data_IF_650600155194
#
_entry.id   IF_650600155194
#
_cell.length_a   1.000
_cell.length_b   1.000
_cell.length_c   1.000
_cell.angle_alpha   90.00
_cell.angle_beta   90.00
_cell.angle_gamma   90.00
#
_symmetry.space_group_name_H-M   'P 1'
#
loop_
_entity.id
_entity.type
_entity.pdbx_description
1 polymer ?
#
# COMPACT_ATOMS: atom_id res chain seq x y z
N UNK A 1 -25.79 -6.29 -23.47
CA UNK A 1 -25.16 -6.11 -24.33
C UNK A 1 -24.03 -5.50 -23.85
N UNK A 2 -23.14 -5.83 -22.46
CA UNK A 2 -22.35 -5.20 -21.75
C UNK A 2 -20.91 -5.64 -21.89
N UNK A 3 -20.51 -6.37 -22.72
CA UNK A 3 -19.13 -6.78 -22.62
C UNK A 3 -18.26 -6.14 -23.36
N UNK A 4 -18.74 -5.37 -24.75
CA UNK A 4 -17.44 -3.98 -25.13
C UNK A 4 -17.60 -2.75 -24.04
N UNK A 5 -18.50 -2.21 -23.22
CA UNK A 5 -18.32 -1.70 -22.00
C UNK A 5 -17.45 -1.97 -20.89
N UNK A 6 -17.16 -2.98 -20.17
CA UNK A 6 -16.67 -3.48 -19.46
C UNK A 6 -14.75 -4.09 -20.16
N UNK A 7 -14.82 -4.28 -21.26
CA UNK A 7 -13.44 -4.61 -21.78
C UNK A 7 -12.90 -2.75 -22.28
N UNK A 8 -13.58 -1.98 -21.94
CA UNK A 8 -12.88 -0.90 -22.86
C UNK A 8 -12.72 -0.33 -21.75
N UNK A 9 -13.37 -0.24 -20.21
CA UNK A 9 -13.45 0.25 -18.62
C UNK A 9 -11.62 -0.23 -18.52
N UNK A 10 -11.65 -2.06 -18.51
CA UNK A 10 -10.56 -2.42 -18.04
C UNK A 10 -9.59 -2.16 -18.76
N UNK A 11 -9.45 -1.49 -20.68
CA UNK A 11 -8.12 -0.74 -21.03
C UNK A 11 -7.64 0.13 -20.15
N UNK A 12 -8.79 0.58 -19.91
CA UNK A 12 -8.74 2.23 -19.56
C UNK A 12 -7.73 1.56 -17.94
N UNK A 13 -8.26 1.08 -17.40
CA UNK A 13 -7.91 0.87 -16.16
C UNK A 13 -6.16 0.22 -16.02
N UNK A 14 -6.19 -0.46 -17.32
CA UNK A 14 -4.82 -0.86 -17.55
C UNK A 14 -3.97 0.16 -17.58
N UNK A 15 -4.35 0.62 -18.58
CA UNK A 15 -3.09 2.33 -19.03
C UNK A 15 -3.06 2.69 -17.87
N UNK A 16 -3.94 3.26 -17.09
CA UNK A 16 -4.09 4.20 -16.21
C UNK A 16 -2.96 3.67 -14.86
N UNK A 17 -3.16 2.45 -14.36
CA UNK A 17 -2.50 1.56 -13.79
C UNK A 17 -0.68 1.51 -14.57
N UNK A 18 -0.51 1.57 -15.77
CA UNK A 18 0.47 1.58 -16.21
C UNK A 18 0.95 2.71 -16.06
N UNK A 19 0.67 3.96 -16.39
CA UNK A 19 0.94 5.17 -16.04
C UNK A 19 1.41 5.66 -14.27
N UNK A 20 0.56 5.41 -13.62
CA UNK A 20 0.73 5.07 -12.13
C UNK A 20 2.23 4.35 -11.75
N UNK A 21 2.35 3.17 -12.42
CA UNK A 21 3.86 2.24 -12.19
C UNK A 21 4.76 3.30 -12.75
N UNK A 22 4.58 3.85 -14.05
CA UNK A 22 6.03 4.45 -14.58
C UNK A 22 6.13 5.91 -13.56
N UNK A 23 4.94 6.57 -12.95
CA UNK A 23 5.26 7.69 -12.60
C UNK A 23 5.80 7.62 -11.10
N UNK A 24 5.06 6.59 -10.38
CA UNK A 24 5.83 5.76 -8.55
C UNK A 24 7.64 5.41 -9.16
N UNK A 25 7.79 4.70 -9.93
CA UNK A 25 9.23 4.35 -10.27
C UNK A 25 10.26 5.51 -10.82
N UNK A 26 9.94 6.45 -11.60
CA UNK A 26 10.13 7.37 -11.20
C UNK A 26 10.78 8.05 -10.28
N UNK A 27 9.40 8.82 -9.56
CA UNK A 27 9.53 9.33 -8.18
C UNK A 27 10.77 8.82 -7.27
N UNK A 28 10.74 7.23 -7.18
CA UNK A 28 11.25 6.65 -6.65
C UNK A 28 13.07 6.73 -7.18
N UNK A 29 13.17 6.61 -8.40
CA UNK A 29 14.22 6.48 -8.88
C UNK A 29 15.35 8.29 -8.80
N UNK A 30 14.52 9.00 -9.06
CA UNK A 30 14.79 10.33 -8.71
C UNK A 30 15.45 10.63 -6.99
N UNK A 31 14.75 9.84 -6.31
CA UNK A 31 14.38 10.22 -4.52
C UNK A 31 15.84 9.09 -4.17
N UNK A 32 16.04 8.22 -5.21
CA UNK A 32 16.85 7.21 -4.58
C UNK A 32 18.41 7.63 -5.04
N UNK A 33 18.71 8.87 -6.42
CA UNK A 33 19.81 9.86 -6.76
C UNK A 33 19.91 10.83 -5.78
N UNK A 34 19.04 11.34 -5.27
CA UNK A 34 19.23 12.22 -4.26
C UNK A 34 19.72 12.06 -2.61
N UNK A 35 19.33 10.78 -2.45
CA UNK A 35 19.59 9.50 -1.67
C UNK A 35 21.57 9.61 -1.64
N UNK A 36 21.77 9.13 -2.56
CA UNK A 36 23.27 8.86 -3.37
C UNK A 36 24.17 9.95 -3.14
N UNK A 37 23.60 11.31 -3.39
CA UNK A 37 24.32 12.57 -3.42
C UNK A 37 24.70 12.76 -1.80
N UNK A 38 23.26 12.69 -1.07
CA UNK A 38 23.11 12.98 0.69
C UNK A 38 23.57 11.87 1.39
N UNK A 39 24.43 11.28 1.43
CA UNK A 39 24.68 9.85 2.04
C UNK A 39 23.54 9.28 3.46
N UNK A 40 22.24 9.00 2.58
CA UNK A 40 21.32 9.39 3.97
C UNK A 40 20.84 7.48 3.70
N UNK A 41 21.56 6.97 4.66
CA UNK A 41 21.55 5.82 5.01
C UNK A 41 19.80 5.21 5.50
N UNK A 42 18.37 5.50 5.16
CA UNK A 42 17.58 4.97 5.23
C UNK A 42 17.09 3.87 4.10
N UNK A 43 16.35 2.78 4.74
CA UNK A 43 16.34 1.91 3.98
C UNK A 43 15.33 2.20 2.12
N UNK A 44 15.98 2.08 1.39
CA UNK A 44 15.11 2.76 0.11
C UNK A 44 13.66 1.72 -0.21
N UNK A 45 12.10 1.80 -0.52
CA UNK A 45 11.89 1.33 -0.99
C UNK A 45 11.98 0.22 -2.37
N UNK A 46 11.87 -0.29 -2.59
CA UNK A 46 11.93 -0.99 -4.26
C UNK A 46 11.64 -0.12 -5.51
N UNK A 47 12.56 0.35 -6.05
CA UNK A 47 12.19 1.47 -7.03
C UNK A 47 10.86 0.86 -8.20
N UNK A 48 10.83 -0.21 -8.19
CA UNK A 48 9.56 -1.25 -9.12
C UNK A 48 8.37 -1.28 -7.80
N UNK A 49 7.30 -0.77 -8.18
CA UNK A 49 6.30 -1.56 -7.49
C UNK A 49 6.36 -2.71 -7.11
N UNK A 50 5.58 -3.36 -6.30
CA UNK A 50 5.22 -4.88 -5.98
C UNK A 50 3.93 -5.13 -6.34
N UNK A 51 3.66 -6.13 -6.53
CA UNK A 51 2.38 -6.91 -6.81
C UNK A 51 0.95 -6.27 -6.14
N UNK A 52 1.46 -5.85 -4.63
CA UNK A 52 0.07 -5.45 -3.76
C UNK A 52 0.24 -3.96 -3.89
N UNK A 53 1.53 -3.26 -4.56
CA UNK A 53 0.94 -1.90 -4.57
C UNK A 53 0.64 -1.46 -5.58
N UNK A 54 0.75 -2.48 -6.97
CA UNK A 54 -0.36 -3.00 -8.57
C UNK A 54 -1.55 -2.69 -7.95
N UNK A 55 -1.72 -3.96 -7.11
CA UNK A 55 -3.46 -4.08 -6.87
C UNK A 55 -3.84 -2.79 -5.89
N UNK A 56 -2.99 -2.11 -5.42
CA UNK A 56 -3.96 -1.05 -5.05
C UNK A 56 -3.57 0.26 -6.01
N UNK A 57 -2.60 0.57 -7.06
CA UNK A 57 -2.71 1.50 -8.00
C UNK A 57 -3.52 1.52 -8.90
N UNK A 58 -4.27 -0.52 -9.17
CA UNK A 58 -5.01 -0.39 -10.05
C UNK A 58 -6.80 -0.35 -9.43
N UNK A 59 -6.55 -0.30 -8.38
CA UNK A 59 -7.99 -0.34 -7.07
C UNK A 59 -8.28 1.01 -7.57
N UNK A 60 -7.27 2.05 -7.14
CA UNK A 60 -7.17 3.88 -7.01
C UNK A 60 -7.90 3.54 -8.69
N UNK A 61 -7.17 3.05 -9.97
CA UNK A 61 -7.23 3.67 -11.11
C UNK A 61 -8.40 3.67 -11.76
N UNK A 62 -9.18 2.93 -11.15
CA UNK A 62 -11.06 2.01 -11.09
C UNK A 62 -11.70 3.34 -10.85
N UNK A 63 -11.46 3.46 -9.16
CA UNK A 63 -12.31 4.47 -8.23
C UNK A 63 -11.97 5.90 -8.86
N UNK A 64 -10.90 6.53 -9.41
CA UNK A 64 -10.72 7.86 -9.74
C UNK A 64 -10.49 8.29 -10.99
N UNK A 65 -10.13 7.03 -11.77
CA UNK A 65 -9.83 7.11 -13.28
C UNK A 65 -8.72 8.26 -13.67
N UNK A 66 -8.95 9.46 -14.50
CA UNK A 66 -7.39 10.05 -15.14
C UNK A 66 -7.82 10.96 -13.56
N UNK A 67 -8.80 10.85 -12.66
CA UNK A 67 -8.58 13.02 -12.13
C UNK A 67 -7.30 12.24 -10.46
N UNK A 68 -7.09 10.70 -10.87
CA UNK A 68 -5.47 10.57 -10.13
C UNK A 68 -4.31 11.52 -10.55
N UNK A 69 -4.31 12.14 -11.63
CA UNK A 69 -3.24 12.78 -12.50
C UNK A 69 -3.72 14.72 -13.05
N UNK A 70 -5.10 14.75 -13.15
CA UNK A 70 -5.58 15.30 -13.37
C UNK A 70 -5.94 16.74 -11.96
N UNK A 71 -6.09 16.78 -11.03
CA UNK A 71 -6.52 17.06 -9.65
C UNK A 71 -5.35 17.13 -8.66
N UNK A 72 -4.71 18.06 -8.57
CA UNK A 72 -3.87 18.21 -7.76
C UNK A 72 -4.22 18.07 -5.85
N UNK A 73 -4.46 17.38 -5.86
CA UNK A 73 -5.03 17.06 -4.40
C UNK A 73 -4.75 15.00 -4.35
N UNK A 74 -4.49 14.79 -5.75
CA UNK A 74 -4.30 13.46 -5.74
C UNK A 74 -2.48 13.20 -5.45
N UNK A 75 -1.67 14.53 -5.32
CA UNK A 75 -0.52 14.37 -5.20
C UNK A 75 0.03 13.80 -4.20
N UNK A 76 -0.92 13.88 -2.92
CA UNK A 76 -0.31 13.45 -1.98
C UNK A 76 -0.40 12.02 -1.37
N UNK A 77 -1.27 11.74 -2.22
CA UNK A 77 -1.68 10.18 -2.38
C UNK A 77 -0.24 9.32 -2.57
N UNK A 78 0.18 10.13 -3.91
CA UNK A 78 0.77 9.15 -5.16
C UNK A 78 1.97 9.36 -4.31
N UNK A 79 3.22 10.67 -3.51
CA UNK A 79 3.83 10.87 -2.94
C UNK A 79 4.12 9.78 -1.64
N UNK A 80 2.75 9.89 -1.44
CA UNK A 80 3.44 8.84 0.00
C UNK A 80 3.17 7.53 -0.62
N UNK A 81 2.52 6.79 -1.55
CA UNK A 81 3.00 5.55 -2.34
C UNK A 81 4.50 5.74 -2.42
N UNK A 82 4.74 6.70 -3.25
CA UNK A 82 6.59 6.52 -3.83
C UNK A 82 7.19 6.79 -2.75
N UNK A 83 7.16 7.04 -1.76
CA UNK A 83 7.66 7.45 -0.65
C UNK A 83 7.80 6.74 0.79
N UNK A 84 6.44 6.14 1.43
CA UNK A 84 6.26 5.12 2.15
C UNK A 84 5.36 4.23 1.90
N UNK A 85 5.44 3.76 0.67
CA UNK A 85 4.79 2.19 -0.27
C UNK A 85 3.08 2.44 -0.05
N UNK A 86 2.21 1.46 -0.83
CA UNK A 86 1.16 1.54 -1.08
C UNK A 86 0.50 1.12 0.09
N UNK A 87 1.09 -0.17 1.06
CA UNK A 87 0.49 -0.23 2.42
C UNK A 87 0.09 0.93 3.38
N UNK A 88 1.46 1.89 3.41
CA UNK A 88 0.75 2.82 4.41
C UNK A 88 -0.14 4.00 4.31
N UNK A 89 -0.17 4.13 2.52
CA UNK A 89 -1.25 5.10 2.00
C UNK A 89 -2.57 4.51 2.30
N UNK A 90 -3.00 2.87 2.54
CA UNK A 90 -4.42 2.38 2.98
C UNK A 90 -4.38 2.33 3.87
N UNK A 91 -3.06 2.12 4.85
CA UNK A 91 -3.56 2.37 6.87
C UNK A 91 -3.43 3.40 6.94
N UNK A 92 -3.29 4.13 6.50
CA UNK A 92 -3.38 6.04 6.82
C UNK A 92 -4.49 6.58 6.36
N UNK A 93 -5.04 6.01 4.67
CA UNK A 93 -6.66 6.33 5.19
C UNK A 93 -7.34 5.53 5.75
N UNK A 94 -7.43 4.15 5.99
CA UNK A 94 -8.60 3.60 6.83
C UNK A 94 -8.51 3.60 8.65
N UNK A 95 -6.74 3.91 8.94
CA UNK A 95 -7.24 3.43 10.46
C UNK A 95 -6.23 5.19 11.02
N UNK A 96 -5.37 6.18 10.19
CA UNK A 96 -4.60 7.06 10.38
C UNK A 96 -5.46 8.35 11.17
N UNK A 97 -4.96 8.76 12.33
CA UNK A 97 -5.49 9.82 13.26
C UNK A 97 -5.03 11.05 12.91
N UNK A 98 -3.96 11.27 12.33
CA UNK A 98 -3.76 12.52 12.26
C UNK A 98 -4.31 13.19 11.35
N UNK A 99 -4.45 14.91 11.30
CA UNK A 99 -5.24 15.36 10.59
C UNK A 99 -5.38 15.37 9.10
N UNK A 100 -3.88 15.08 8.50
CA UNK A 100 -3.51 14.77 6.73
C UNK A 100 -3.75 13.36 6.86
N UNK A 101 -4.29 12.43 7.93
CA UNK A 101 -4.81 10.80 7.37
C UNK A 101 -6.12 11.55 7.33
N UNK A 102 -7.01 11.98 8.23
CA UNK A 102 -8.21 12.18 8.13
C UNK A 102 -8.74 13.53 6.54
N UNK A 103 -7.68 13.42 5.60
CA UNK A 103 -7.97 14.50 4.58
C UNK A 103 -7.69 13.51 4.06
N UNK A 104 -6.52 12.56 3.86
CA UNK A 104 -6.73 11.62 2.60
C UNK A 104 -7.26 10.49 3.16
N UNK A 105 -8.65 10.29 4.20
CA UNK A 105 -9.59 9.41 4.31
C UNK A 105 -10.53 9.80 3.74
N UNK A 106 -10.76 11.34 3.47
CA UNK A 106 -12.05 11.96 2.98
C UNK A 106 -11.79 11.58 1.47
N UNK A 107 -10.54 12.47 1.15
CA UNK A 107 -10.55 12.00 0.00
C UNK A 107 -10.63 10.84 -0.64
N UNK A 108 -9.86 9.70 -0.30
CA UNK A 108 -9.85 8.73 -0.83
C UNK A 108 -11.53 7.49 0.04
N UNK A 109 -12.54 8.12 0.33
CA UNK A 109 -13.86 7.97 0.75
C UNK A 109 -13.88 6.72 -0.27
N UNK A 110 -14.41 7.03 -1.39
CA UNK A 110 -14.87 5.87 -2.67
C UNK A 110 -13.91 4.64 -2.58
N UNK A 111 -12.73 4.80 -2.08
CA UNK A 111 -11.63 3.11 -2.87
C UNK A 111 -11.97 2.20 -1.33
N UNK A 112 -12.80 3.11 -0.50
CA UNK A 112 -12.53 2.65 1.29
C UNK A 112 -13.17 1.30 1.26
N UNK A 113 -13.96 0.81 0.67
CA UNK A 113 -14.49 -0.49 0.44
C UNK A 113 -13.51 -1.38 -0.22
N UNK A 114 -12.65 -0.89 -1.09
CA UNK A 114 -12.02 -1.53 -1.86
C UNK A 114 -10.76 -2.11 -1.41
N UNK A 115 -10.14 -0.83 -0.21
CA UNK A 115 -9.18 -0.94 0.39
C UNK A 115 -9.12 -1.96 1.58
N UNK A 116 -10.23 -2.05 2.12
CA UNK A 116 -10.67 -3.65 3.08
C UNK A 116 -10.60 -4.77 2.62
N UNK A 117 -11.19 -4.41 1.15
CA UNK A 117 -10.79 -5.80 0.55
C UNK A 117 -9.46 -6.16 0.14
N UNK A 118 -8.87 -5.08 0.06
CA UNK A 118 -7.09 -5.79 -0.14
C UNK A 118 -6.44 -6.18 1.29
N UNK A 119 -6.78 -5.70 2.18
CA UNK A 119 -6.43 -5.83 3.53
C UNK A 119 -6.83 -7.18 4.03
N UNK A 120 -8.25 -7.37 3.18
CA UNK A 120 -8.58 -8.98 3.06
C UNK A 120 -7.80 -9.66 2.67
N UNK A 121 -7.19 -9.76 1.35
CA UNK A 121 -6.35 -10.57 0.60
C UNK A 121 -5.38 -10.83 0.68
N UNK A 122 -4.11 -9.72 1.25
CA UNK A 122 -3.43 -9.66 1.69
C UNK A 122 -2.67 -9.55 3.51
N UNK A 123 -3.26 -9.49 4.29
CA UNK A 123 -3.22 -9.42 5.86
C UNK A 123 -1.89 -9.42 5.97
N UNK A 124 -1.07 -10.22 5.87
CA UNK A 124 0.58 -10.25 6.29
C UNK A 124 0.99 -9.02 5.80
N UNK A 125 0.61 -8.05 4.55
CA UNK A 125 1.35 -7.19 4.46
C UNK A 125 0.92 -6.16 5.11
N UNK A 126 -0.83 -5.71 5.04
CA UNK A 126 -1.19 -4.48 5.52
C UNK A 126 -1.05 -4.75 7.39
N UNK A 127 -1.33 -5.90 7.76
CA UNK A 127 -0.97 -5.55 9.23
C UNK A 127 0.48 -6.28 9.77
N UNK A 128 1.31 -6.23 9.01
CA UNK A 128 2.06 -6.80 9.46
C UNK A 128 3.13 -6.32 10.65
N UNK A 129 2.88 -5.14 11.05
CA UNK A 129 3.23 -4.52 12.04
C UNK A 129 2.08 -5.22 13.64
N UNK A 130 1.39 -4.89 12.91
CA UNK A 130 0.01 -5.26 14.11
C UNK A 130 0.57 -7.24 14.53
N UNK A 131 0.75 -7.57 13.42
CA UNK A 131 1.10 -9.45 13.49
C UNK A 131 2.21 -9.17 14.44
N UNK A 132 3.11 -8.79 14.09
CA UNK A 132 4.71 -8.60 14.98
C UNK A 132 4.46 -8.40 16.36
N UNK A 133 3.64 -7.08 16.49
CA UNK A 133 3.36 -7.19 18.18
C UNK A 133 2.44 -8.08 18.98
N UNK A 134 1.72 -8.72 18.03
CA UNK A 134 0.83 -10.04 18.81
C UNK A 134 1.98 -11.23 19.02
N UNK A 135 2.82 -11.60 17.72
CA UNK A 135 3.62 -12.27 17.87
C UNK A 135 4.70 -12.44 19.06
N UNK A 136 4.78 -10.86 19.44
CA UNK A 136 5.88 -10.95 20.71
C UNK A 136 4.97 -11.06 22.11
N UNK A 137 3.70 -10.92 21.57
CA UNK A 137 2.99 -10.43 23.16
C UNK A 137 2.11 -12.30 23.28
N UNK A 138 1.99 -13.13 22.42
CA UNK A 138 1.36 -14.14 22.80
C UNK A 138 2.76 -14.87 23.67
N UNK A 139 2.01 -15.82 24.83
CA UNK A 139 2.50 -16.13 25.90
C UNK A 139 2.76 -17.10 25.10
N UNK A 140 3.52 -17.63 25.03
CA UNK A 140 4.49 -19.46 24.99
C UNK A 140 4.08 -20.51 26.19
N UNK A 141 3.10 -20.99 26.48
CA UNK A 141 3.07 -22.18 27.47
C UNK A 141 5.04 -22.59 27.94
N UNK A 142 5.44 -22.87 28.64
CA UNK A 142 6.35 -23.72 29.11
C UNK A 142 6.14 -25.12 28.75
N UNK A 143 7.46 -25.64 27.74
CA UNK A 143 7.09 -26.94 27.51
C UNK A 143 6.90 -28.08 28.95
N UNK A 144 6.20 -29.18 28.62
CA UNK A 144 6.57 -30.13 29.72
C UNK A 144 7.83 -30.50 29.97
N UNK A 145 7.84 -30.44 31.13
CA UNK A 145 9.42 -30.84 31.46
C UNK A 145 9.03 -32.09 31.37
N UNK A 146 10.09 -32.93 30.77
CA UNK A 146 10.59 -34.60 30.90
C UNK A 146 10.46 -34.60 31.92
N UNK A 147 9.47 -35.29 33.05
CA UNK A 147 9.84 -36.10 34.23
C UNK A 147 10.96 -37.02 33.98
N UNK A 148 12.29 -36.25 34.33
CA UNK A 148 13.52 -37.78 34.40
C UNK A 148 12.99 -38.58 35.24
N UNK A 149 12.35 -39.83 35.25
CA UNK A 149 12.14 -40.80 35.83
C UNK A 149 13.42 -41.05 36.59
N UNK A 150 13.26 -41.12 37.79
CA UNK A 150 13.92 -41.61 38.99
C UNK A 150 14.49 -42.94 38.50
N UNK A 151 15.66 -43.49 38.49
CA UNK A 151 16.72 -44.83 38.46
C UNK A 151 17.21 -44.65 39.87
#
# INVERSE_FOLDING_TARGET
>A
MTQGEDEFEDRDVSRLTSQLDKAITLKRRTAAEWRTVQSNALPALPIRPSSVELAVLTTLARTYGSALFDEPHFAAALDCIAERGAAVLVQRALWGEQREDMRLALQLEEARIQFERLCSAWPHVFFAQARAVLARTSWRPPLPLEDEGDN
#
